data_IF_055990155762
#
_entry.id   IF_055990155762
#
_cell.length_a   1.000
_cell.length_b   1.000
_cell.length_c   1.000
_cell.angle_alpha   90.00
_cell.angle_beta   90.00
_cell.angle_gamma   90.00
#
_symmetry.space_group_name_H-M   'P 1'
#
loop_
_entity.id
_entity.type
_entity.pdbx_description
1 polymer ?
#
# COMPACT_ATOMS: atom_id res chain seq x y z
N UNK A 1 -21.42 2.87 5.28
CA UNK A 1 -21.03 2.09 4.70
C UNK A 1 -19.90 1.04 4.97
N UNK A 2 -18.89 1.83 4.86
CA UNK A 2 -17.08 0.96 5.32
C UNK A 2 -17.09 0.10 6.49
N UNK A 3 -17.85 0.76 7.21
CA UNK A 3 -17.68 -0.62 8.92
C UNK A 3 -18.27 -1.59 8.84
N UNK A 4 -19.32 -1.50 7.52
CA UNK A 4 -19.62 -2.91 7.34
C UNK A 4 -19.17 -3.68 6.27
N UNK A 5 -18.78 -3.47 5.56
CA UNK A 5 -17.60 -3.85 4.16
C UNK A 5 -16.85 -4.56 5.45
N UNK A 6 -15.76 -3.66 6.07
CA UNK A 6 -14.52 -4.40 7.55
C UNK A 6 -15.43 -5.36 8.38
N UNK A 7 -16.20 -5.42 8.96
CA UNK A 7 -17.32 -6.08 9.47
C UNK A 7 -16.81 -7.76 9.16
N UNK A 8 -17.48 -7.57 7.98
CA UNK A 8 -17.37 -8.45 7.07
C UNK A 8 -16.44 -9.22 6.54
N UNK A 9 -15.69 -8.03 6.38
CA UNK A 9 -14.09 -9.34 6.15
C UNK A 9 -13.55 -9.69 7.39
N UNK A 10 -13.65 -9.42 8.77
CA UNK A 10 -13.05 -9.47 9.84
C UNK A 10 -14.00 -10.98 10.17
N UNK A 11 -15.09 -11.13 9.89
CA UNK A 11 -16.07 -11.97 10.38
C UNK A 11 -16.34 -11.97 12.09
N UNK A 12 -16.42 -13.32 12.32
CA UNK A 12 -16.71 -13.42 14.64
C UNK A 12 -16.03 -12.49 15.00
N UNK A 13 -16.26 -11.58 15.67
CA UNK A 13 -15.33 -11.62 16.80
C UNK A 13 -15.16 -12.52 18.04
N UNK A 14 -13.98 -12.83 18.18
CA UNK A 14 -13.79 -13.86 18.49
C UNK A 14 -12.29 -13.54 19.68
N UNK A 15 -13.07 -12.77 20.96
CA UNK A 15 -12.08 -12.54 21.88
C UNK A 15 -11.05 -13.25 22.69
N UNK A 16 -9.85 -13.44 23.48
CA UNK A 16 -9.23 -14.43 23.71
C UNK A 16 -8.87 -13.66 25.31
N UNK A 17 -8.53 -13.83 26.04
CA UNK A 17 -7.92 -13.71 27.36
C UNK A 17 -6.55 -13.96 27.76
N UNK A 18 -6.09 -12.70 27.62
CA UNK A 18 -4.68 -12.49 27.74
C UNK A 18 -4.41 -12.86 29.23
N UNK A 19 -3.78 -13.46 29.68
CA UNK A 19 -3.07 -13.88 31.20
C UNK A 19 -2.68 -13.15 31.51
N UNK A 20 -1.40 -11.69 30.76
CA UNK A 20 -0.40 -11.36 31.46
C UNK A 20 -0.92 -9.74 31.26
N UNK A 21 -2.16 -9.69 30.53
CA UNK A 21 -2.93 -8.19 31.48
C UNK A 21 -4.26 -8.13 31.98
N UNK A 22 -4.69 -9.64 32.01
CA UNK A 22 -5.69 -10.12 33.19
C UNK A 22 -6.93 -9.23 32.31
N UNK A 23 -7.11 -9.62 30.63
CA UNK A 23 -8.17 -8.91 30.22
C UNK A 23 -8.33 -9.44 29.15
N UNK A 24 -9.85 -9.43 28.33
CA UNK A 24 -10.02 -10.11 26.70
C UNK A 24 -9.55 -9.25 25.81
N UNK A 25 -8.90 -9.35 24.68
CA UNK A 25 -8.42 -8.83 23.82
C UNK A 25 -8.98 -9.58 22.24
N UNK A 26 -8.74 -8.27 21.71
CA UNK A 26 -9.61 -8.52 19.98
C UNK A 26 -8.74 -8.55 19.08
N UNK A 27 -7.74 -8.46 18.12
CA UNK A 27 -7.30 -8.37 17.07
C UNK A 27 -7.04 -8.99 15.24
N UNK A 28 -7.22 -8.81 14.59
CA UNK A 28 -7.38 -8.71 13.23
C UNK A 28 -6.45 -8.93 12.89
N UNK A 29 -6.21 -10.06 11.73
CA UNK A 29 -4.67 -9.60 10.53
C UNK A 29 -4.89 -8.53 9.64
N UNK A 30 -6.24 -8.50 9.48
CA UNK A 30 -6.39 -7.14 8.00
C UNK A 30 -6.32 -6.06 8.36
N UNK A 31 -6.68 -5.84 9.98
CA UNK A 31 -6.20 -4.13 10.61
C UNK A 31 -5.78 -4.50 11.77
N UNK A 32 -4.38 -5.14 11.64
CA UNK A 32 -3.23 -5.38 12.80
C UNK A 32 -2.72 -4.33 13.90
N UNK A 33 -3.00 -2.97 13.36
CA UNK A 33 -3.08 -1.86 14.61
C UNK A 33 -4.68 -1.23 15.05
N UNK A 34 -5.89 -2.61 14.98
CA UNK A 34 -7.02 -2.07 15.54
C UNK A 34 -6.88 -3.10 16.76
N UNK A 35 -6.66 -3.15 18.13
CA UNK A 35 -6.75 -3.92 19.13
C UNK A 35 -7.44 -3.43 19.99
N UNK A 36 -8.46 -3.94 20.62
CA UNK A 36 -9.55 -3.49 21.79
C UNK A 36 -9.40 -4.87 22.68
N UNK A 37 -8.82 -4.09 23.79
CA UNK A 37 -8.84 -4.71 25.62
C UNK A 37 -9.49 -4.30 26.44
N UNK A 38 -10.73 -5.29 26.89
CA UNK A 38 -11.85 -5.14 28.08
C UNK A 38 -12.33 -6.06 29.00
N UNK A 39 -12.63 -5.83 29.88
CA UNK A 39 -12.52 -6.69 31.48
C UNK A 39 -13.82 -7.67 31.12
N UNK A 40 -14.56 -7.98 29.54
CA UNK A 40 -15.40 -9.41 29.11
C UNK A 40 -15.52 -9.40 27.92
N UNK A 41 -15.40 -10.46 27.09
CA UNK A 41 -15.70 -10.88 26.30
C UNK A 41 -16.47 -10.35 25.73
N UNK A 42 -18.18 -9.79 26.04
CA UNK A 42 -19.44 -9.19 25.60
C UNK A 42 -18.97 -7.87 25.19
N UNK A 43 -18.13 -7.08 26.18
CA UNK A 43 -17.69 -5.76 25.99
C UNK A 43 -16.41 -5.65 24.91
N UNK A 44 -15.69 -6.57 24.58
CA UNK A 44 -14.77 -6.49 23.53
C UNK A 44 -15.66 -6.60 22.07
N UNK A 45 -16.59 -7.67 22.14
CA UNK A 45 -17.62 -7.89 20.78
C UNK A 45 -18.36 -6.22 20.69
N UNK A 46 -18.90 -5.40 21.76
CA UNK A 46 -19.55 -4.61 21.46
C UNK A 46 -19.12 -3.21 21.05
N UNK A 47 -17.55 -3.63 21.45
CA UNK A 47 -16.93 -1.48 21.64
C UNK A 47 -15.91 -2.05 20.59
N UNK A 48 -14.97 -3.41 20.01
CA UNK A 48 -14.39 -3.54 18.92
C UNK A 48 -14.94 -2.79 17.61
N UNK A 49 -16.10 -2.58 17.46
CA UNK A 49 -16.58 -2.07 16.19
C UNK A 49 -16.35 -0.60 16.24
N UNK A 50 -16.70 -0.33 17.67
CA UNK A 50 -16.52 1.52 17.46
C UNK A 50 -15.70 1.73 17.37
N UNK A 51 -14.22 1.15 18.07
CA UNK A 51 -13.14 1.63 17.70
C UNK A 51 -12.42 1.31 15.82
N UNK A 52 -12.96 0.20 15.13
CA UNK A 52 -12.45 -0.19 14.00
C UNK A 52 -13.59 1.27 13.34
N UNK A 53 -14.07 1.71 13.34
CA UNK A 53 -15.08 2.90 13.24
C UNK A 53 -14.14 4.21 12.99
N UNK A 54 -13.84 4.46 14.40
CA UNK A 54 -13.02 5.51 14.07
C UNK A 54 -11.70 5.38 13.31
N UNK A 55 -10.96 3.88 13.69
CA UNK A 55 -10.21 3.95 12.73
C UNK A 55 -10.39 4.37 10.86
N UNK A 56 -11.43 3.98 10.51
CA UNK A 56 -12.03 3.67 9.04
C UNK A 56 -12.16 5.46 8.94
N UNK A 57 -12.25 6.37 10.05
CA UNK A 57 -12.66 7.54 9.63
C UNK A 57 -11.49 8.52 9.57
N UNK A 58 -10.46 7.84 10.95
CA UNK A 58 -9.39 8.80 10.39
C UNK A 58 -8.60 8.29 8.92
N UNK A 59 -8.68 7.07 8.29
CA UNK A 59 -8.04 6.20 7.23
C UNK A 59 -8.73 7.55 6.00
N UNK A 60 -10.05 7.28 6.18
CA UNK A 60 -10.95 8.53 4.86
C UNK A 60 -9.87 10.12 4.88
N UNK A 61 -9.60 10.06 5.78
CA UNK A 61 -9.49 11.70 6.12
C UNK A 61 -7.88 11.54 5.88
N UNK A 62 -7.12 10.64 5.68
CA UNK A 62 -6.06 10.53 5.38
C UNK A 62 -4.64 11.27 7.02
N UNK A 63 -5.91 10.92 7.74
CA UNK A 63 -5.40 11.08 8.65
C UNK A 63 -4.14 10.30 9.89
N UNK A 64 -4.08 9.13 9.58
CA UNK A 64 -3.55 7.95 10.00
C UNK A 64 -2.04 8.07 9.92
N UNK A 65 -1.23 7.52 10.95
CA UNK A 65 0.18 7.76 11.65
C UNK A 65 0.64 7.03 10.42
N UNK A 66 1.82 7.03 10.32
CA UNK A 66 2.74 6.49 8.83
C UNK A 66 3.03 5.41 8.79
N UNK A 67 3.47 4.77 9.95
CA UNK A 67 4.02 3.60 10.52
C UNK A 67 2.59 2.78 10.02
N UNK A 68 1.20 3.38 10.62
CA UNK A 68 -0.02 2.32 10.34
C UNK A 68 -0.03 2.63 8.74
N UNK A 69 -0.25 3.62 8.02
CA UNK A 69 -0.44 3.63 6.32
C UNK A 69 0.31 2.63 5.84
N UNK A 70 1.75 2.60 6.13
CA UNK A 70 2.93 1.33 5.32
C UNK A 70 2.24 0.19 5.37
N UNK A 71 1.63 -0.34 7.11
CA UNK A 71 1.66 -1.39 7.21
C UNK A 71 0.05 -2.34 6.82
N UNK A 72 -1.14 -1.05 6.57
CA UNK A 72 -2.24 -1.30 6.55
C UNK A 72 -2.43 -1.37 4.52
N UNK A 73 -1.67 -1.11 3.68
CA UNK A 73 -1.27 -1.10 2.50
C UNK A 73 -1.86 0.43 1.76
N UNK A 74 -1.69 1.24 2.69
CA UNK A 74 -2.26 3.01 2.18
C UNK A 74 -1.05 3.51 1.01
N UNK A 75 -0.96 4.82 0.85
CA UNK A 75 -0.10 5.10 0.19
C UNK A 75 1.28 4.97 0.76
N UNK A 76 1.57 4.10 0.94
CA UNK A 76 3.44 4.03 1.51
C UNK A 76 3.97 2.51 1.89
N UNK A 77 2.30 2.02 1.42
CA UNK A 77 2.56 0.27 2.07
C UNK A 77 3.03 -0.76 0.95
N UNK A 78 3.59 -1.41 1.51
CA UNK A 78 4.25 -2.56 0.87
C UNK A 78 3.26 -3.55 -0.58
N UNK A 79 3.55 -3.42 -1.50
CA UNK A 79 2.13 -4.09 -1.89
C UNK A 79 2.76 -5.15 -2.44
N UNK A 80 2.09 -6.27 -3.29
CA UNK A 80 2.75 -7.87 -3.48
C UNK A 80 2.92 -7.30 -5.09
N UNK A 81 3.89 -7.20 -5.57
CA UNK A 81 3.78 -6.51 -7.00
C UNK A 81 4.20 -5.40 -7.38
N UNK A 82 4.27 -4.30 -6.41
CA UNK A 82 4.94 -3.28 -6.19
C UNK A 82 6.24 -3.06 -6.20
N UNK A 83 6.66 -1.87 -7.06
CA UNK A 83 8.11 -1.67 -7.44
C UNK A 83 8.35 -2.86 -8.33
N UNK A 84 10.04 -2.89 -8.37
CA UNK A 84 11.07 -3.19 -9.29
C UNK A 84 10.94 -5.07 -9.50
N UNK A 85 10.75 -5.69 -10.42
CA UNK A 85 11.28 -6.80 -10.43
C UNK A 85 11.93 -7.62 -9.67
N UNK A 86 12.01 -8.43 -8.46
CA UNK A 86 13.20 -8.90 -7.95
C UNK A 86 13.98 -9.68 -9.25
N UNK A 87 15.17 -9.37 -9.25
CA UNK A 87 16.35 -9.48 -9.95
C UNK A 87 16.51 -8.57 -11.48
N UNK A 88 16.56 -7.34 -11.28
CA UNK A 88 16.18 -6.69 -12.17
C UNK A 88 16.99 -5.62 -12.09
N UNK A 89 18.27 -4.92 -12.37
CA UNK A 89 19.75 -4.32 -12.31
C UNK A 89 19.39 -2.95 -12.76
N UNK A 90 19.08 -1.55 -12.51
CA UNK A 90 19.10 -0.37 -12.85
C UNK A 90 20.22 -0.08 -14.01
N UNK A 91 19.63 -0.27 -15.44
CA UNK A 91 19.95 0.61 -16.25
C UNK A 91 20.85 2.28 -15.46
N UNK A 92 21.71 2.42 -15.88
CA UNK A 92 22.35 3.58 -16.02
C UNK A 92 21.55 4.27 -17.02
N UNK A 93 21.51 5.34 -16.36
CA UNK A 93 20.94 6.67 -17.28
C UNK A 93 21.22 8.05 -17.21
N UNK A 94 21.26 8.60 -18.25
CA UNK A 94 21.34 10.09 -18.29
C UNK A 94 20.72 10.88 -19.00
N UNK A 95 20.23 11.75 -17.99
CA UNK A 95 19.16 13.08 -18.62
C UNK A 95 19.72 13.86 -19.83
N UNK A 96 18.96 13.37 -20.71
CA UNK A 96 19.53 14.63 -22.13
C UNK A 96 18.58 15.85 -22.25
N UNK A 97 18.26 16.86 -22.32
CA UNK A 97 16.95 17.61 -23.00
C UNK A 97 17.02 17.87 -24.32
N UNK A 98 16.18 17.61 -25.07
CA UNK A 98 15.76 17.92 -26.21
C UNK A 98 14.70 18.73 -26.77
N UNK A 99 14.90 19.24 -27.96
CA UNK A 99 13.78 20.37 -28.52
C UNK A 99 12.15 19.14 -28.31
N UNK A 100 11.47 20.42 -28.38
CA UNK A 100 9.91 20.20 -28.09
C UNK A 100 9.53 19.11 -29.21
N UNK A 101 9.79 19.34 -30.84
CA UNK A 101 9.26 18.79 -31.22
C UNK A 101 9.61 17.37 -31.69
N UNK A 102 11.41 16.92 -31.48
CA UNK A 102 11.63 15.87 -31.26
C UNK A 102 11.17 14.99 -30.43
N UNK A 103 11.20 15.59 -28.84
CA UNK A 103 10.24 15.22 -27.43
C UNK A 103 8.81 14.29 -28.07
N UNK A 104 8.60 15.33 -28.86
CA UNK A 104 7.14 15.12 -29.25
C UNK A 104 6.54 14.10 -30.47
N UNK A 105 7.82 13.82 -31.24
CA UNK A 105 8.28 12.70 -31.95
C UNK A 105 8.53 11.20 -31.29
N UNK A 106 9.24 11.08 -30.42
CA UNK A 106 10.10 10.19 -29.68
C UNK A 106 8.19 9.66 -28.90
N UNK A 107 7.95 10.47 -27.46
CA UNK A 107 6.65 10.39 -27.15
C UNK A 107 5.69 9.14 -28.12
N UNK A 108 5.25 9.63 -29.28
CA UNK A 108 4.29 8.85 -30.44
C UNK A 108 4.94 7.95 -31.10
N UNK A 109 5.99 7.88 -30.84
CA UNK A 109 7.28 6.38 -31.47
C UNK A 109 7.52 5.84 -30.81
N UNK A 110 7.58 5.62 -29.36
CA UNK A 110 8.32 4.60 -28.50
C UNK A 110 9.26 3.86 -28.81
N UNK A 111 8.58 2.62 -29.58
CA UNK A 111 9.51 1.45 -29.63
C UNK A 111 10.40 1.84 -30.85
N UNK A 112 9.64 2.49 -32.04
CA UNK A 112 10.66 2.92 -33.28
C UNK A 112 11.74 3.63 -32.84
N UNK A 113 11.38 4.80 -31.87
CA UNK A 113 12.55 5.91 -31.94
C UNK A 113 14.29 5.39 -31.27
N UNK A 114 13.68 4.57 -30.22
CA UNK A 114 14.75 3.93 -29.53
C UNK A 114 14.99 2.86 -30.78
N UNK A 115 14.82 2.46 -31.52
CA UNK A 115 15.35 1.50 -32.14
C UNK A 115 16.44 2.19 -33.51
N UNK A 116 15.74 3.30 -34.18
CA UNK A 116 16.62 3.74 -34.82
C UNK A 116 17.47 5.06 -34.30
N UNK A 117 17.49 5.18 -33.01
CA UNK A 117 18.94 6.13 -32.71
C UNK A 117 19.72 5.12 -32.22
N UNK A 118 19.39 3.71 -31.53
CA UNK A 118 20.30 2.60 -31.69
C UNK A 118 21.12 2.03 -32.77
N UNK A 119 19.94 2.07 -33.87
CA UNK A 119 20.80 2.06 -35.39
C UNK A 119 22.06 3.20 -35.80
N UNK A 120 21.62 4.32 -35.14
CA UNK A 120 22.58 5.65 -35.80
C UNK A 120 24.04 5.12 -34.84
N UNK A 121 23.48 5.01 -33.64
CA UNK A 121 24.90 4.86 -32.68
C UNK A 121 25.37 3.59 -32.61
N UNK A 122 25.21 2.74 -33.94
CA UNK A 122 26.05 1.15 -34.30
C UNK A 122 26.83 1.78 -35.15
N UNK A 123 26.17 2.43 -36.62
CA UNK A 123 26.60 3.11 -37.73
C UNK A 123 27.83 4.28 -37.15
N UNK A 124 28.05 4.99 -36.48
CA UNK A 124 28.55 5.82 -36.08
C UNK A 124 29.94 5.06 -35.19
N UNK A 125 30.01 3.88 -34.75
CA UNK A 125 30.75 2.92 -34.36
C UNK A 125 31.65 2.36 -35.15
N UNK A 126 31.38 2.22 -36.40
CA UNK A 126 32.52 1.89 -37.03
C UNK A 126 33.56 2.85 -38.13
#
# INVERSE_FOLDING_TARGET
>A
MHLAIALKEIGPIKPWYDKKFKSWVFSHQAYPDVEYAGDSPKEVIQNYPLYLRDFIEERLKNNLAPHIEKVTKGHGGKRKGAGRPKGTKKEPKERIYLPKDITAWVNRHPSEAISSIRHLMAEERE
#
